data_IF_416395645239
#
_entry.id   IF_416395645239
#
_cell.length_a   1.000
_cell.length_b   1.000
_cell.length_c   1.000
_cell.angle_alpha   90.00
_cell.angle_beta   90.00
_cell.angle_gamma   90.00
#
_symmetry.space_group_name_H-M   'P 1'
#
loop_
_entity.id
_entity.type
_entity.pdbx_description
1 polymer ?
#
# COMPACT_ATOMS: atom_id res chain seq x y z
N UNK A 1 23.62 -2.47 -5.53
CA UNK A 1 22.37 -3.36 -5.84
C UNK A 1 21.68 -2.98 -6.83
N UNK A 2 21.37 -3.44 -8.30
CA UNK A 2 20.28 -3.77 -9.43
C UNK A 2 19.82 -4.51 -9.82
N UNK A 3 18.45 -4.59 -9.66
CA UNK A 3 17.42 -5.65 -9.67
C UNK A 3 16.30 -4.51 -10.44
N UNK A 4 15.49 -5.75 -11.55
CA UNK A 4 14.53 -5.19 -12.49
C UNK A 4 13.32 -5.68 -11.97
N UNK A 5 12.08 -5.35 -11.90
CA UNK A 5 10.96 -5.88 -11.79
C UNK A 5 10.09 -5.40 -12.77
N UNK A 6 9.47 -6.25 -13.30
CA UNK A 6 8.21 -6.43 -14.13
C UNK A 6 6.95 -6.32 -13.98
N UNK A 7 6.10 -5.34 -14.75
CA UNK A 7 4.90 -4.66 -14.69
C UNK A 7 4.10 -6.36 -14.17
N UNK A 8 3.13 -6.42 -13.13
CA UNK A 8 2.97 -7.31 -13.02
C UNK A 8 3.86 -8.25 -11.94
N UNK A 9 4.52 -7.97 -11.52
CA UNK A 9 5.35 -9.69 -11.09
C UNK A 9 4.95 -9.07 -9.44
N UNK A 10 4.96 -10.25 -8.87
CA UNK A 10 5.29 -10.27 -7.23
C UNK A 10 6.35 -10.82 -6.73
N UNK A 11 7.51 -9.75 -6.05
CA UNK A 11 8.65 -10.07 -5.52
C UNK A 11 9.18 -9.87 -4.39
N UNK A 12 9.18 -10.83 -3.66
CA UNK A 12 9.73 -10.96 -2.40
C UNK A 12 10.86 -10.75 -1.84
N UNK A 13 11.62 -9.77 -1.09
CA UNK A 13 12.66 -9.59 -0.92
C UNK A 13 12.82 -10.16 0.73
N UNK A 14 14.08 -10.78 0.86
CA UNK A 14 14.63 -12.15 1.93
C UNK A 14 15.41 -11.83 2.98
N UNK A 15 15.91 -11.88 3.56
CA UNK A 15 17.05 -11.75 4.63
C UNK A 15 16.87 -11.61 6.05
N UNK A 16 18.06 -11.59 6.88
CA UNK A 16 17.97 -11.46 8.13
C UNK A 16 17.76 -9.65 8.37
N UNK A 17 16.92 -9.81 9.84
CA UNK A 17 16.94 -8.91 10.37
C UNK A 17 18.38 -7.87 10.28
N UNK A 18 17.85 -6.42 9.98
CA UNK A 18 19.29 -5.58 9.75
C UNK A 18 20.39 -5.62 8.56
N UNK A 19 19.17 -6.01 7.56
CA UNK A 19 20.39 -6.69 6.71
C UNK A 19 19.78 -5.61 5.05
N UNK A 20 18.59 -4.49 5.98
CA UNK A 20 18.49 -3.42 4.92
C UNK A 20 17.35 -3.14 4.17
N UNK A 21 16.56 -4.75 4.48
CA UNK A 21 15.33 -4.33 3.48
C UNK A 21 14.81 -2.92 4.02
N UNK A 22 13.94 -2.83 4.73
CA UNK A 22 13.14 -1.74 5.36
C UNK A 22 14.22 -0.48 4.46
N UNK A 23 15.08 -0.14 4.93
CA UNK A 23 15.80 0.92 3.88
C UNK A 23 15.96 0.70 2.64
N UNK A 24 15.84 -0.32 1.94
CA UNK A 24 15.37 -0.43 0.26
C UNK A 24 13.86 -0.37 0.09
N UNK A 25 13.07 -0.20 0.96
CA UNK A 25 11.53 -0.40 0.46
C UNK A 25 11.22 1.74 1.25
N UNK A 26 12.44 1.99 2.16
CA UNK A 26 11.88 3.57 1.79
C UNK A 26 12.79 4.19 1.26
N UNK A 27 13.72 3.41 0.72
CA UNK A 27 14.41 4.63 -0.54
C UNK A 27 13.29 4.26 -1.55
N UNK A 28 12.92 3.34 -1.99
CA UNK A 28 11.64 2.87 -2.85
C UNK A 28 10.56 3.60 -2.70
N UNK A 29 10.03 4.05 -1.84
CA UNK A 29 9.15 4.68 -1.31
C UNK A 29 9.50 6.53 -1.39
N UNK A 30 10.59 6.71 -1.85
CA UNK A 30 10.80 7.94 -1.37
C UNK A 30 10.47 8.72 0.11
N UNK A 31 10.94 7.83 1.45
CA UNK A 31 11.32 8.43 2.56
C UNK A 31 12.18 8.56 2.34
N UNK A 32 13.11 7.47 2.26
CA UNK A 32 14.44 8.17 2.63
C UNK A 32 15.37 8.40 1.49
N UNK A 33 16.34 9.35 0.81
CA UNK A 33 17.36 9.58 -0.30
C UNK A 33 18.30 8.06 -0.45
N UNK A 34 18.19 7.71 -1.68
CA UNK A 34 19.37 7.09 -2.05
C UNK A 34 21.09 7.55 -2.22
N UNK A 35 21.88 7.19 -1.43
CA UNK A 35 23.35 8.25 -1.58
C UNK A 35 23.81 7.78 -3.29
N UNK A 36 23.39 6.85 -3.80
CA UNK A 36 24.19 6.96 -5.61
C UNK A 36 23.51 5.67 -5.99
N UNK A 37 23.53 6.09 -7.29
CA UNK A 37 22.34 5.25 -8.14
C UNK A 37 20.89 5.70 -8.63
N UNK A 38 20.67 5.39 -9.06
CA UNK A 38 18.97 5.42 -9.37
C UNK A 38 17.80 4.36 -9.31
N UNK A 39 16.89 4.69 -9.31
CA UNK A 39 15.46 4.06 -9.12
C UNK A 39 14.40 4.68 -10.11
N UNK A 40 13.70 3.91 -10.68
CA UNK A 40 13.20 3.97 -11.66
C UNK A 40 11.64 3.41 -12.04
N UNK A 41 10.34 3.95 -11.80
CA UNK A 41 9.37 3.58 -11.54
C UNK A 41 8.33 4.03 -12.84
N UNK A 42 7.97 2.64 -13.40
CA UNK A 42 7.07 3.59 -14.75
C UNK A 42 7.60 4.23 -15.89
N UNK A 43 9.21 4.18 -15.85
CA UNK A 43 10.08 4.54 -16.38
C UNK A 43 10.45 5.82 -16.38
N UNK A 44 9.99 6.58 -14.96
CA UNK A 44 10.43 7.55 -15.04
C UNK A 44 11.78 7.72 -13.14
N UNK A 45 12.20 8.27 -13.26
CA UNK A 45 13.92 8.02 -12.32
C UNK A 45 13.46 9.07 -10.93
N UNK A 46 12.34 8.32 -9.98
CA UNK A 46 12.34 9.01 -8.81
C UNK A 46 13.21 9.43 -8.12
N UNK A 47 14.34 9.26 -8.07
CA UNK A 47 15.39 9.47 -7.33
C UNK A 47 15.80 11.46 -7.64
N UNK A 48 14.94 12.21 -8.73
CA UNK A 48 15.42 13.34 -9.19
C UNK A 48 14.41 14.45 -9.01
N UNK A 49 13.29 13.65 -8.55
CA UNK A 49 11.73 13.80 -8.27
C UNK A 49 12.05 14.76 -6.87
N UNK A 50 11.42 16.18 -6.71
CA UNK A 50 12.03 17.32 -5.78
C UNK A 50 9.92 17.74 -5.76
N UNK A 51 9.67 18.25 -4.41
CA UNK A 51 8.50 19.26 -3.82
C UNK A 51 7.43 18.58 -4.66
N UNK A 52 6.86 19.20 -5.32
CA UNK A 52 4.99 19.24 -5.92
C UNK A 52 5.25 17.50 -6.64
N UNK A 53 6.38 17.05 -7.71
CA UNK A 53 6.50 16.00 -8.65
C UNK A 53 6.86 14.70 -7.26
N UNK A 54 7.51 15.16 -6.60
CA UNK A 54 7.83 14.01 -5.45
C UNK A 54 6.18 13.79 -4.27
N UNK A 55 5.42 14.77 -4.44
CA UNK A 55 4.32 14.64 -3.55
C UNK A 55 3.11 13.65 -4.69
N UNK A 56 3.33 14.42 -5.60
CA UNK A 56 2.60 13.68 -6.41
C UNK A 56 2.50 12.11 -7.08
N UNK A 57 4.09 11.77 -7.38
CA UNK A 57 4.59 10.46 -7.04
C UNK A 57 3.76 9.28 -5.97
N UNK A 58 3.86 10.52 -4.77
CA UNK A 58 3.24 9.11 -3.68
C UNK A 58 1.99 9.38 -3.33
N UNK A 59 1.38 10.50 -4.42
CA UNK A 59 0.08 10.08 -3.89
C UNK A 59 -0.54 9.72 -4.63
N UNK A 60 -0.11 9.64 -6.12
CA UNK A 60 -0.66 8.81 -7.14
C UNK A 60 -0.27 7.36 -7.79
N UNK A 61 1.00 7.12 -7.56
CA UNK A 61 1.68 6.33 -8.04
C UNK A 61 2.63 4.97 -6.59
N UNK A 62 2.26 5.14 -5.73
CA UNK A 62 2.87 4.66 -4.81
C UNK A 62 1.95 4.39 -4.05
N UNK A 63 1.57 2.73 -4.06
CA UNK A 63 1.25 2.42 -2.47
C UNK A 63 1.60 1.64 -1.21
N UNK A 64 1.77 1.96 0.00
CA UNK A 64 2.47 1.92 1.01
C UNK A 64 1.85 0.77 1.74
N UNK A 65 1.97 -0.77 2.22
CA UNK A 65 1.49 -1.04 3.75
C UNK A 65 2.41 -1.05 5.06
N UNK A 66 2.27 -0.83 5.91
CA UNK A 66 3.28 -1.04 7.17
C UNK A 66 3.30 -1.95 7.95
N UNK A 67 4.35 -2.48 8.29
CA UNK A 67 4.00 -3.50 9.38
C UNK A 67 3.35 -3.01 10.42
N UNK A 68 3.08 -1.76 10.91
CA UNK A 68 2.36 -1.62 11.99
C UNK A 68 0.59 -1.24 11.08
N UNK A 69 0.50 -1.51 10.41
CA UNK A 69 -1.25 -0.65 9.25
C UNK A 69 -0.83 0.58 9.27
N UNK A 70 -0.30 1.30 10.34
CA UNK A 70 -0.69 3.09 10.32
C UNK A 70 -2.05 3.53 9.68
N UNK A 71 -2.87 3.03 10.39
CA UNK A 71 -4.20 3.14 10.62
C UNK A 71 -4.33 4.58 11.00
N UNK A 72 -5.42 5.60 11.64
CA UNK A 72 -5.81 7.15 11.61
C UNK A 72 -6.80 6.32 12.54
N UNK A 73 -6.48 6.30 14.29
CA UNK A 73 -7.11 5.92 15.20
C UNK A 73 -8.36 6.55 15.16
N UNK A 74 -8.46 7.76 14.57
CA UNK A 74 -9.50 8.90 14.69
C UNK A 74 -10.34 8.67 13.24
N UNK A 75 -10.35 7.59 12.68
CA UNK A 75 -10.71 7.94 11.30
C UNK A 75 -11.46 6.50 11.48
N UNK A 76 -12.69 6.75 10.89
CA UNK A 76 -13.35 4.95 10.42
C UNK A 76 -12.47 3.98 8.99
N UNK A 77 -12.98 2.94 9.02
CA UNK A 77 -11.90 2.20 8.19
C UNK A 77 -11.90 2.97 6.87
N UNK A 78 -13.65 3.50 6.55
CA UNK A 78 -13.81 3.59 5.23
C UNK A 78 -13.41 5.22 4.95
N UNK A 79 -13.42 5.76 6.16
CA UNK A 79 -12.65 7.50 6.02
C UNK A 79 -10.55 6.91 5.66
N UNK A 80 -10.53 6.18 6.46
CA UNK A 80 -8.92 5.74 5.71
C UNK A 80 -8.73 5.21 4.99
N UNK A 81 -9.44 4.19 4.23
CA UNK A 81 -9.36 3.84 2.66
C UNK A 81 -9.78 5.24 1.56
N UNK A 82 -10.63 6.46 1.83
CA UNK A 82 -11.12 7.27 1.63
C UNK A 82 -10.12 8.43 1.29
N UNK A 83 -9.36 8.45 2.53
CA UNK A 83 -8.43 9.72 2.52
C UNK A 83 -7.89 9.91 1.22
N UNK A 84 -7.41 8.86 0.64
CA UNK A 84 -6.32 9.09 -0.53
C UNK A 84 -6.64 9.74 -1.68
N UNK A 85 -8.12 9.57 -2.02
CA UNK A 85 -8.98 9.81 -3.30
C UNK A 85 -9.77 11.57 -2.35
N UNK A 86 -9.95 11.68 -1.42
CA UNK A 86 -10.25 12.89 -0.99
C UNK A 86 -9.23 14.10 -1.40
N UNK A 87 -7.71 13.45 -1.15
CA UNK A 87 -6.41 14.20 -1.05
C UNK A 87 -6.39 14.88 -2.89
N UNK A 88 -7.01 13.06 -3.75
CA UNK A 88 -6.88 13.85 -5.24
C UNK A 88 -8.40 14.68 -5.27
N UNK A 89 -9.11 14.90 -4.46
CA UNK A 89 -10.23 15.43 -5.23
C UNK A 89 -11.41 15.00 -6.05
N UNK A 90 -11.41 13.73 -6.03
CA UNK A 90 -12.35 13.28 -6.29
C UNK A 90 -13.94 13.45 -5.97
N UNK A 91 -14.90 13.09 -6.90
CA UNK A 91 -16.11 13.31 -6.47
C UNK A 91 -16.58 12.06 -5.16
N UNK A 92 -17.52 12.61 -4.00
CA UNK A 92 -18.07 11.87 -3.34
C UNK A 92 -18.55 10.55 -3.71
N UNK A 93 -19.11 10.55 -4.83
CA UNK A 93 -19.92 9.19 -5.92
C UNK A 93 -18.47 8.17 -6.20
N UNK A 94 -17.45 8.89 -6.84
CA UNK A 94 -16.66 7.91 -6.69
C UNK A 94 -15.59 7.68 -6.24
N UNK A 95 -15.35 8.07 -5.04
CA UNK A 95 -14.91 7.82 -3.43
C UNK A 95 -15.77 6.26 -3.10
N UNK A 96 -17.01 6.95 -2.89
CA UNK A 96 -18.05 5.94 -2.66
C UNK A 96 -18.11 4.29 -2.91
N UNK A 97 -18.42 4.70 -4.47
CA UNK A 97 -18.26 3.29 -5.46
C UNK A 97 -16.63 2.63 -5.58
N UNK A 98 -15.35 3.12 -5.35
CA UNK A 98 -13.89 2.54 -5.00
C UNK A 98 -14.04 2.01 -3.73
N UNK A 99 -14.03 2.78 -3.07
CA UNK A 99 -14.19 2.05 -1.45
C UNK A 99 -14.75 0.61 -1.25
N UNK A 100 -16.52 0.86 -1.88
CA UNK A 100 -17.17 -0.28 -1.69
C UNK A 100 -16.29 -1.39 -2.79
N UNK A 101 -16.23 -0.97 -3.81
CA UNK A 101 -15.86 -2.21 -4.70
C UNK A 101 -14.43 -2.86 -3.82
N UNK A 102 -13.21 -2.23 -3.34
CA UNK A 102 -12.27 -2.85 -2.51
C UNK A 102 -12.54 -3.39 -1.73
N UNK A 103 -13.92 -2.85 -0.93
CA UNK A 103 -14.38 -3.59 0.68
C UNK A 103 -14.82 -4.56 0.39
N UNK A 104 -15.13 -4.69 -1.03
CA UNK A 104 -16.11 -6.14 -1.13
C UNK A 104 -14.99 -7.44 -1.62
N UNK A 105 -13.89 -6.57 -2.28
CA UNK A 105 -12.77 -7.54 -2.77
C UNK A 105 -11.96 -8.51 -1.85
N UNK A 106 -11.41 -7.61 -0.94
CA UNK A 106 -11.09 -7.80 0.72
C UNK A 106 -11.72 -8.51 1.78
N UNK A 107 -12.87 -8.15 1.32
CA UNK A 107 -13.55 -8.60 2.96
C UNK A 107 -13.82 -7.96 3.78
N UNK A 108 -14.14 -6.85 4.16
CA UNK A 108 -14.07 -5.53 5.16
C UNK A 108 -15.26 -4.91 4.75
N UNK A 109 -16.13 -4.90 4.00
CA UNK A 109 -17.21 -4.01 4.21
C UNK A 109 -18.15 -4.10 5.32
N UNK A 110 -18.27 -5.38 6.47
CA UNK A 110 -18.56 -5.24 7.98
C UNK A 110 -18.31 -4.12 8.90
N UNK A 111 -16.66 -3.71 8.45
CA UNK A 111 -16.03 -2.84 9.28
C UNK A 111 -15.64 -1.39 8.52
N UNK A 112 -16.66 -1.33 7.90
CA UNK A 112 -16.15 0.10 7.09
C UNK A 112 -16.54 1.48 8.36
N UNK A 113 -17.16 0.80 9.17
CA UNK A 113 -17.87 2.16 9.83
C UNK A 113 -17.55 1.75 11.30
N UNK A 114 -16.06 0.95 11.06
CA UNK A 114 -15.93 0.75 12.33
C UNK A 114 -14.24 1.54 12.90
N UNK A 115 -13.98 2.10 13.70
CA UNK A 115 -12.29 2.82 14.15
C UNK A 115 -11.60 1.95 14.15
N UNK A 116 -10.87 1.72 13.93
CA UNK A 116 -9.10 1.08 13.93
C UNK A 116 -9.39 -0.01 15.74
N UNK A 117 -9.37 0.77 16.73
CA UNK A 117 -9.79 0.17 17.91
C UNK A 117 -10.34 -0.77 17.93
N UNK A 118 -11.57 -1.17 17.29
CA UNK A 118 -12.93 -1.88 16.94
C UNK A 118 -12.35 -3.39 16.27
N UNK A 119 -11.59 -3.37 15.55
CA UNK A 119 -10.84 -4.02 14.76
C UNK A 119 -10.21 -5.01 15.01
N UNK A 120 -10.46 -6.47 14.46
CA UNK A 120 -9.30 -7.61 14.72
C UNK A 120 -7.88 -6.96 13.42
N UNK A 121 -6.74 -7.52 14.27
CA UNK A 121 -5.16 -7.64 13.69
C UNK A 121 -5.66 -7.50 11.91
N UNK A 122 -5.99 -8.36 11.67
CA UNK A 122 -6.26 -9.35 10.36
C UNK A 122 -7.50 -8.56 9.84
N UNK A 123 -8.30 -7.37 10.56
CA UNK A 123 -9.19 -6.61 9.75
C UNK A 123 -8.58 -5.09 9.43
N UNK A 124 -7.48 -4.70 10.36
CA UNK A 124 -6.89 -3.81 10.20
C UNK A 124 -5.97 -3.68 8.86
N UNK A 125 -5.06 -4.90 8.86
CA UNK A 125 -3.97 -5.32 8.01
C UNK A 125 -5.02 -5.09 6.78
N UNK A 126 -6.03 -5.93 6.25
CA UNK A 126 -7.30 -5.57 4.86
C UNK A 126 -7.37 -4.14 4.89
N UNK A 127 -7.93 -3.47 5.97
CA UNK A 127 -8.33 -2.19 5.91
C UNK A 127 -6.98 -1.21 5.31
N UNK A 128 -5.62 -1.46 5.67
CA UNK A 128 -4.40 -0.69 5.22
C UNK A 128 -4.32 -1.31 3.78
N UNK A 129 -4.40 -2.59 3.27
CA UNK A 129 -3.82 -2.95 1.86
C UNK A 129 -5.28 -1.79 1.09
N UNK A 130 -6.45 -2.16 1.73
CA UNK A 130 -7.25 -1.37 0.51
C UNK A 130 -7.16 -0.37 0.93
N UNK A 131 -6.53 0.75 1.78
CA UNK A 131 -6.11 2.15 1.38
C UNK A 131 -4.98 2.43 0.84
N UNK A 132 -3.80 1.35 0.32
CA UNK A 132 -2.75 1.25 -0.57
C UNK A 132 -2.97 1.24 -1.48
N UNK A 133 -3.93 0.30 -1.98
CA UNK A 133 -4.21 0.21 -3.99
C UNK A 133 -5.40 1.17 -3.88
N UNK A 134 -5.97 1.50 -3.31
CA UNK A 134 -7.54 2.62 -3.55
C UNK A 134 -7.36 3.75 -4.56
N UNK A 135 -6.04 3.99 -4.91
CA UNK A 135 -5.32 5.05 -5.57
C UNK A 135 -5.08 4.19 -7.09
N UNK A 136 -5.25 3.41 -7.74
CA UNK A 136 -4.57 2.10 -8.67
C UNK A 136 -2.88 2.42 -8.62
N UNK A 137 -2.55 2.28 -7.83
CA UNK A 137 -0.66 3.07 -8.05
C UNK A 137 -0.21 1.64 -9.12
N UNK A 138 0.60 2.61 -9.59
CA UNK A 138 2.16 1.67 -10.32
C UNK A 138 3.06 0.50 -9.77
N UNK A 139 2.98 0.77 -8.09
CA UNK A 139 4.11 0.17 -7.43
C UNK A 139 3.27 -0.34 -6.24
N UNK A 140 2.79 -1.33 -5.30
CA UNK A 140 2.77 -0.96 -3.93
C UNK A 140 3.86 -2.13 -3.34
N UNK A 141 4.41 -1.52 -1.91
CA UNK A 141 5.28 -1.91 -1.09
C UNK A 141 4.95 -2.28 -0.20
N UNK A 142 5.50 -3.53 0.62
CA UNK A 142 4.61 -3.81 1.69
C UNK A 142 6.00 -4.24 3.00
N UNK A 143 6.06 -4.00 3.54
CA UNK A 143 7.01 -3.97 4.59
C UNK A 143 6.51 -4.79 5.71
N UNK A 144 6.96 -6.25 5.76
CA UNK A 144 6.74 -7.69 6.95
C UNK A 144 5.13 -7.66 6.94
N UNK A 145 4.64 -7.17 5.95
CA UNK A 145 2.93 -7.42 5.70
C UNK A 145 2.24 -8.33 6.68
N UNK A 146 2.63 -9.73 6.82
CA UNK A 146 2.12 -10.88 7.99
C UNK A 146 2.74 -10.97 8.72
N UNK A 147 3.96 -9.82 9.30
CA UNK A 147 4.67 -9.82 11.20
C UNK A 147 3.48 -9.84 11.66
N UNK A 148 2.42 -9.41 11.92
CA UNK A 148 1.66 -9.06 13.13
C UNK A 148 0.43 -10.08 12.66
N UNK A 149 0.12 -10.81 12.18
CA UNK A 149 -1.16 -12.03 11.61
C UNK A 149 -0.61 -13.57 11.68
N UNK A 150 -1.59 -13.75 12.00
CA UNK A 150 -1.69 -15.24 12.18
C UNK A 150 -1.37 -16.25 11.01
N UNK A 151 -1.21 -17.61 11.05
CA UNK A 151 -0.72 -17.90 9.87
C UNK A 151 -2.18 -17.79 8.89
N UNK A 152 -3.84 -17.90 9.14
CA UNK A 152 -5.18 -17.66 8.38
C UNK A 152 -5.09 -16.49 7.71
N UNK A 153 -4.64 -15.23 8.47
CA UNK A 153 -4.85 -14.29 8.58
C UNK A 153 -3.72 -13.64 7.02
N UNK A 154 -2.61 -13.86 7.53
CA UNK A 154 -0.79 -14.22 6.59
C UNK A 154 -1.38 -14.81 5.10
N UNK A 155 -2.23 -16.04 4.99
CA UNK A 155 -2.42 -16.86 3.91
C UNK A 155 -3.36 -15.91 3.07
N UNK A 156 -4.57 -15.43 4.13
CA UNK A 156 -5.89 -14.54 2.74
C UNK A 156 -5.25 -13.12 2.34
N UNK A 157 -4.23 -12.61 3.21
CA UNK A 157 -3.91 -11.63 2.59
C UNK A 157 -2.67 -11.53 1.38
N UNK A 158 -1.80 -12.87 1.63
CA UNK A 158 -1.13 -13.05 0.05
C UNK A 158 -2.01 -13.50 -1.16
N UNK A 159 -3.48 -14.22 -1.09
CA UNK A 159 -4.34 -14.52 -1.67
C UNK A 159 -5.10 -13.29 -2.09
N UNK A 160 -4.98 -12.53 -1.39
CA UNK A 160 -5.65 -11.18 -1.47
C UNK A 160 -4.64 -10.28 -2.50
N UNK A 161 -3.11 -10.11 -2.30
CA UNK A 161 -2.53 -9.35 -2.71
C UNK A 161 -2.09 -10.44 -4.36
N UNK A 162 -1.83 -11.47 -4.81
CA UNK A 162 -2.13 -11.86 -6.20
C UNK A 162 -3.84 -11.75 -6.64
N UNK A 163 -4.48 -11.90 -5.88
CA UNK A 163 -5.90 -11.62 -7.01
C UNK A 163 -5.81 -10.25 -7.32
N UNK A 164 -4.99 -9.23 -6.21
CA UNK A 164 -5.34 -7.63 -6.65
C UNK A 164 -3.97 -7.49 -8.15
N UNK A 165 -2.93 -8.53 -8.28
CA UNK A 165 -2.21 -8.23 -9.01
C UNK A 165 -2.80 -8.63 -10.54
N UNK A 166 -3.06 -9.64 -10.18
CA UNK A 166 -3.79 -10.30 -11.79
C UNK A 166 -4.90 -9.42 -11.93
N UNK A 167 -5.53 -8.54 -11.41
CA UNK A 167 -6.56 -7.49 -11.43
C UNK A 167 -5.62 -6.15 -11.99
N UNK A 168 -4.77 -5.60 -11.67
CA UNK A 168 -4.22 -4.61 -11.73
C UNK A 168 -3.56 -4.52 -13.73
N UNK A 169 -3.31 -5.81 -13.86
CA UNK A 169 -2.77 -6.28 -14.97
C UNK A 169 -4.00 -6.15 -16.49
#
# INVERSE_FOLDING_TARGET
>A
LSFEVDKGEFVAIMGASGSGKTTLLNCISTIDKVTSGHIFVGGEDITKLKGNNLNKFRREKLGFIFQDFNLLDTLTAYENISLALSIQNKSAKEIDKKVNDVATKLGIKDVLQKYPYQMSGGQKQRVASARAIITDPQIVLADEPTGALDSKSSRMLLESFDYLNEKLN
#
